data_IF_550967394646
#
_entry.id   IF_550967394646
#
_cell.length_a   1.000
_cell.length_b   1.000
_cell.length_c   1.000
_cell.angle_alpha   90.00
_cell.angle_beta   90.00
_cell.angle_gamma   90.00
#
_symmetry.space_group_name_H-M   'P 1'
#
loop_
_entity.id
_entity.type
_entity.pdbx_description
1 polymer ?
#
# COMPACT_ATOMS: atom_id res chain seq x y z
N UNK A 1 -0.45 45.50 15.57
CA UNK A 1 -0.24 47.32 14.99
C UNK A 1 1.19 46.83 14.39
N UNK A 2 1.14 46.91 13.14
CA UNK A 2 0.69 48.01 11.77
C UNK A 2 0.68 46.71 10.70
N UNK A 3 -0.26 46.39 9.81
CA UNK A 3 -0.40 47.34 8.89
C UNK A 3 -0.26 47.99 7.99
N UNK A 4 0.02 48.11 6.33
CA UNK A 4 -0.81 47.85 5.52
C UNK A 4 0.24 48.45 4.42
N UNK A 5 0.62 48.02 3.24
CA UNK A 5 -0.50 48.18 2.33
C UNK A 5 -0.62 47.34 0.64
N UNK A 6 -1.33 46.63 0.19
CA UNK A 6 -2.04 46.11 -1.03
C UNK A 6 -1.41 47.24 -2.21
N UNK A 7 -1.00 47.04 -3.56
CA UNK A 7 -0.89 47.68 -4.73
C UNK A 7 -1.58 46.69 -5.51
N UNK A 8 -2.83 47.12 -6.45
CA UNK A 8 -3.09 45.94 -7.64
C UNK A 8 -3.37 47.23 -8.82
N UNK A 9 -2.35 46.45 -9.90
CA UNK A 9 -2.50 47.34 -11.18
C UNK A 9 -2.27 45.75 -12.27
N UNK A 10 -3.61 45.82 -12.96
CA UNK A 10 -4.74 45.90 -13.45
C UNK A 10 -3.99 46.96 -14.96
N UNK A 11 -3.16 45.86 -16.40
CA UNK A 11 -3.49 46.63 -17.13
C UNK A 11 -4.50 45.90 -18.02
N UNK A 12 -5.27 46.36 -18.58
CA UNK A 12 -6.10 46.46 -19.84
C UNK A 12 -5.72 46.62 -21.44
N UNK A 13 -6.64 46.11 -21.82
CA UNK A 13 -6.71 46.21 -23.52
C UNK A 13 -6.10 45.34 -24.40
N UNK A 14 -6.56 45.05 -25.52
CA UNK A 14 -7.57 45.21 -26.39
C UNK A 14 -7.48 44.20 -27.80
N UNK A 15 -8.65 43.12 -28.19
CA UNK A 15 -8.68 42.24 -29.39
C UNK A 15 -9.39 43.52 -30.01
N UNK A 16 -9.56 43.54 -31.23
CA UNK A 16 -10.08 42.89 -32.68
C UNK A 16 -9.25 42.61 -34.05
N UNK A 17 -9.50 41.21 -34.35
CA UNK A 17 -9.49 41.45 -35.40
C UNK A 17 -9.74 40.07 -36.57
N UNK A 18 -11.37 39.63 -36.36
CA UNK A 18 -12.01 38.45 -37.27
C UNK A 18 -12.27 39.76 -38.97
N UNK A 19 -11.83 38.79 -39.60
CA UNK A 19 -11.46 38.95 -41.34
C UNK A 19 -12.16 38.06 -41.66
N UNK A 20 -13.38 37.60 -42.40
CA UNK A 20 -14.18 36.58 -43.27
C UNK A 20 -13.68 37.05 -44.71
N UNK A 21 -13.73 35.84 -45.60
CA UNK A 21 -13.94 35.17 -46.90
C UNK A 21 -13.81 33.87 -46.95
N UNK A 22 -14.62 33.07 -47.32
CA UNK A 22 -15.96 32.60 -48.07
C UNK A 22 -15.35 32.24 -49.64
N UNK A 23 -16.01 31.45 -50.04
CA UNK A 23 -16.67 30.45 -51.42
C UNK A 23 -15.52 29.02 -51.15
N UNK A 24 -16.18 28.22 -51.58
CA UNK A 24 -17.72 27.59 -52.45
C UNK A 24 -17.45 26.15 -52.01
N UNK A 25 -18.70 25.58 -51.58
CA UNK A 25 -19.39 24.14 -51.77
C UNK A 25 -19.55 23.82 -53.07
N UNK A 26 -20.23 22.83 -53.26
CA UNK A 26 -21.14 22.43 -54.56
C UNK A 26 -20.74 22.30 -55.74
N UNK A 27 -19.95 20.91 -56.20
CA UNK A 27 -21.28 20.20 -57.39
C UNK A 27 -21.01 18.82 -57.84
N UNK A 28 -21.62 17.85 -57.81
CA UNK A 28 -22.15 16.96 -58.87
C UNK A 28 -21.07 15.66 -59.13
N UNK A 29 -21.85 14.41 -58.72
CA UNK A 29 -22.01 13.46 -59.25
C UNK A 29 -22.69 13.21 -60.44
N UNK A 30 -22.55 12.99 -61.75
CA UNK A 30 -23.62 12.39 -62.94
C UNK A 30 -22.98 11.57 -64.05
N UNK A 31 -22.05 10.99 -64.44
CA UNK A 31 -23.30 10.33 -65.70
C UNK A 31 -22.84 8.69 -65.69
N UNK A 32 -23.58 7.67 -65.50
CA UNK A 32 -23.42 6.61 -66.68
C UNK A 32 -24.23 6.80 -67.70
N UNK A 33 -23.55 6.51 -68.62
CA UNK A 33 -24.17 5.33 -69.84
C UNK A 33 -25.35 5.38 -70.62
N UNK A 34 -25.15 6.19 -71.95
CA UNK A 34 -26.24 5.67 -73.05
C UNK A 34 -25.25 5.63 -74.46
N UNK A 35 -25.09 4.23 -74.50
CA UNK A 35 -25.62 3.43 -75.33
C UNK A 35 -25.59 4.52 -77.32
N UNK A 36 -24.91 3.73 -78.37
CA UNK A 36 -25.11 3.04 -79.50
C UNK A 36 -23.57 2.83 -80.11
N UNK A 37 -23.47 1.72 -80.95
CA UNK A 37 -22.52 1.19 -81.59
C UNK A 37 -23.22 1.46 -83.26
N UNK A 38 -21.84 1.46 -83.83
CA UNK A 38 -22.34 0.97 -85.65
C UNK A 38 -20.40 1.68 -86.08
N UNK A 39 -20.32 0.64 -86.61
CA UNK A 39 -20.06 0.00 -88.12
C UNK A 39 -19.26 0.78 -89.20
N UNK A 40 -17.94 0.26 -89.48
CA UNK A 40 -17.65 -0.28 -90.65
C UNK A 40 -17.77 0.44 -92.58
N UNK A 41 -16.68 0.66 -92.41
CA UNK A 41 -16.38 1.45 -94.17
C UNK A 41 -15.60 2.20 -94.56
N UNK A 42 -15.15 2.60 -96.21
CA UNK A 42 -13.69 2.56 -96.36
C UNK A 42 -13.02 3.09 -97.04
N UNK A 43 -11.42 3.24 -97.30
CA UNK A 43 -10.51 3.82 -97.65
C UNK A 43 -10.34 5.48 -97.69
N UNK A 44 -8.97 5.02 -97.62
CA UNK A 44 -7.93 5.77 -98.87
C UNK A 44 -6.40 5.73 -98.23
N UNK A 45 -5.83 4.86 -98.50
CA UNK A 45 -4.34 4.88 -98.67
C UNK A 45 -3.96 5.78 -99.53
N UNK A 46 -3.10 6.55 -99.13
CA UNK A 46 -1.26 6.91 -99.93
C UNK A 46 -1.23 8.65 -99.07
N UNK A 47 -0.03 8.15 -98.63
CA UNK A 47 1.22 9.50 -98.57
C UNK A 47 2.10 9.06 -97.62
N UNK A 48 3.54 8.22 -97.82
CA UNK A 48 4.06 8.32 -96.92
C UNK A 48 5.08 9.36 -96.26
N UNK A 49 5.64 8.84 -95.35
CA UNK A 49 6.70 10.00 -94.66
C UNK A 49 6.54 10.89 -94.01
N UNK A 50 6.87 10.28 -92.73
CA UNK A 50 7.68 10.83 -92.01
C UNK A 50 7.98 10.08 -90.36
N UNK A 51 9.15 9.93 -89.45
CA UNK A 51 9.73 9.67 -88.74
C UNK A 51 8.83 9.89 -87.19
N UNK A 52 7.98 8.62 -86.49
CA UNK A 52 7.83 8.43 -84.99
C UNK A 52 8.81 8.65 -84.47
N UNK A 53 9.62 9.78 -84.48
CA UNK A 53 10.44 9.86 -82.95
C UNK A 53 10.06 9.71 -81.88
N UNK A 54 9.79 8.62 -80.94
CA UNK A 54 9.70 8.08 -79.31
C UNK A 54 10.25 9.32 -78.85
N UNK A 55 9.47 10.77 -78.13
CA UNK A 55 10.10 11.38 -77.58
C UNK A 55 10.27 11.23 -76.03
N UNK A 56 11.40 9.95 -75.74
CA UNK A 56 11.75 10.43 -74.58
C UNK A 56 11.89 11.22 -73.99
N UNK A 57 11.13 12.17 -73.78
CA UNK A 57 10.73 13.35 -72.21
C UNK A 57 12.40 12.94 -71.29
N UNK A 58 12.90 13.43 -71.77
CA UNK A 58 14.45 13.66 -71.06
C UNK A 58 13.86 14.24 -69.50
N UNK A 59 13.69 13.70 -68.80
CA UNK A 59 13.47 14.75 -67.59
C UNK A 59 14.47 14.21 -66.67
N UNK A 60 14.91 15.53 -66.62
CA UNK A 60 16.05 16.01 -65.67
C UNK A 60 16.38 15.16 -64.84
N UNK A 61 17.63 14.47 -65.16
CA UNK A 61 17.78 13.61 -63.84
C UNK A 61 18.68 14.34 -62.81
N UNK A 62 17.59 14.99 -61.62
CA UNK A 62 18.09 15.15 -60.45
C UNK A 62 18.42 14.14 -59.28
N UNK A 63 19.35 14.14 -58.53
CA UNK A 63 19.23 13.11 -57.37
C UNK A 63 18.12 12.98 -56.78
N UNK A 64 16.74 14.07 -56.44
CA UNK A 64 15.85 13.75 -56.18
C UNK A 64 14.83 12.95 -56.62
N UNK A 65 14.82 13.10 -58.30
CA UNK A 65 14.32 11.90 -58.84
C UNK A 65 14.73 10.84 -58.84
N UNK A 66 16.17 10.26 -58.78
CA UNK A 66 16.46 9.46 -58.63
C UNK A 66 16.16 8.32 -57.17
N UNK A 67 16.33 9.36 -55.80
CA UNK A 67 15.88 8.54 -54.89
C UNK A 67 14.23 8.23 -54.93
N UNK A 68 13.51 9.03 -55.66
CA UNK A 68 12.14 8.89 -55.68
C UNK A 68 11.84 7.51 -56.79
N UNK A 69 11.98 7.13 -57.79
CA UNK A 69 12.84 6.10 -58.20
C UNK A 69 13.04 5.17 -57.31
N UNK A 70 14.14 5.03 -56.39
CA UNK A 70 14.99 3.82 -55.82
C UNK A 70 13.64 3.39 -54.47
N UNK A 71 12.83 4.17 -54.30
CA UNK A 71 12.05 4.18 -53.19
C UNK A 71 10.70 3.80 -53.60
N UNK A 72 10.04 3.86 -55.15
CA UNK A 72 9.16 3.67 -56.09
C UNK A 72 9.23 1.56 -55.89
N UNK A 73 10.38 0.93 -56.24
CA UNK A 73 11.29 0.39 -56.36
C UNK A 73 11.10 -0.73 -54.65
N UNK A 74 11.27 -0.32 -54.23
CA UNK A 74 11.59 -0.50 -52.71
C UNK A 74 9.97 -1.07 -52.51
N UNK A 75 9.37 0.24 -52.09
CA UNK A 75 7.57 -0.31 -52.13
C UNK A 75 6.87 -0.72 -53.27
N UNK A 76 7.44 -1.15 -54.31
CA UNK A 76 6.97 -2.21 -54.81
C UNK A 76 7.21 -3.70 -54.48
N UNK A 77 8.63 -3.41 -53.98
CA UNK A 77 9.18 -4.68 -54.42
C UNK A 77 8.79 -5.59 -52.96
N UNK A 78 8.53 -4.78 -52.17
CA UNK A 78 7.49 -5.07 -50.47
C UNK A 78 6.46 -5.40 -50.90
N UNK A 79 5.92 -4.69 -51.29
CA UNK A 79 4.20 -5.30 -51.67
C UNK A 79 4.50 -6.30 -52.33
N UNK A 80 5.09 -6.95 -53.50
CA UNK A 80 5.14 -7.99 -54.20
C UNK A 80 5.52 -9.38 -53.10
N UNK A 81 6.29 -8.49 -52.10
CA UNK A 81 7.06 -9.83 -51.41
C UNK A 81 5.74 -10.48 -50.28
N UNK A 82 5.14 -9.55 -49.77
CA UNK A 82 4.19 -10.06 -48.58
C UNK A 82 2.61 -10.43 -49.50
N UNK A 83 2.59 -10.40 -50.73
CA UNK A 83 1.72 -10.77 -51.46
C UNK A 83 2.18 -12.75 -51.92
N UNK A 84 3.82 -12.73 -51.86
CA UNK A 84 3.77 -13.91 -52.54
C UNK A 84 3.95 -14.62 -51.41
N UNK A 85 4.23 -13.93 -50.02
CA UNK A 85 4.54 -15.01 -48.72
C UNK A 85 2.90 -15.34 -48.50
N UNK A 86 1.84 -14.72 -48.79
CA UNK A 86 0.40 -14.68 -48.52
C UNK A 86 -0.18 -15.83 -49.35
N UNK A 87 0.30 -15.97 -50.62
CA UNK A 87 0.19 -16.97 -51.38
C UNK A 87 0.41 -18.18 -50.95
N UNK A 88 1.72 -18.20 -50.26
CA UNK A 88 2.99 -19.46 -50.15
C UNK A 88 2.26 -19.95 -48.92
N UNK A 89 1.56 -19.11 -47.84
CA UNK A 89 1.29 -20.03 -46.88
C UNK A 89 -0.34 -20.26 -46.97
N UNK A 90 -1.23 -19.84 -47.73
CA UNK A 90 -2.26 -20.51 -48.28
C UNK A 90 -2.13 -21.50 -48.87
N UNK A 91 -0.66 -21.97 -49.21
CA UNK A 91 -0.94 -23.64 -50.30
C UNK A 91 -0.41 -24.21 -49.36
N UNK A 92 0.44 -23.99 -48.27
CA UNK A 92 0.94 -24.55 -47.25
C UNK A 92 -0.67 -25.16 -45.89
N UNK A 93 -1.06 -24.21 -46.15
CA UNK A 93 -2.37 -24.69 -45.30
C UNK A 93 -3.06 -25.60 -46.18
N UNK A 94 -3.18 -25.58 -47.40
CA UNK A 94 -4.18 -26.45 -48.08
C UNK A 94 -3.38 -27.66 -47.81
N UNK A 95 -1.96 -28.06 -48.12
CA UNK A 95 -1.13 -29.21 -48.19
C UNK A 95 -1.40 -29.48 -46.88
N UNK A 96 -1.21 -28.61 -45.96
CA UNK A 96 -0.79 -29.99 -44.38
C UNK A 96 -2.22 -30.05 -44.33
N UNK A 97 -3.24 -29.55 -44.65
CA UNK A 97 -4.94 -30.07 -44.45
C UNK A 97 -5.12 -31.80 -45.19
N UNK A 98 -4.04 -31.82 -46.64
CA UNK A 98 -4.11 -32.84 -47.57
C UNK A 98 -3.40 -33.88 -46.80
N UNK A 99 -2.07 -34.08 -45.97
CA UNK A 99 -1.68 -34.43 -45.61
C UNK A 99 -1.70 -35.63 -44.17
N UNK A 100 -1.23 -36.57 -44.22
CA UNK A 100 -1.54 -37.99 -42.95
C UNK A 100 -1.17 -37.13 -42.11
N UNK A 101 -1.24 -37.32 -40.81
CA UNK A 101 -0.22 -36.83 -39.34
C UNK A 101 1.08 -37.26 -39.46
N UNK A 102 1.98 -36.70 -38.92
CA UNK A 102 3.06 -37.20 -39.05
C UNK A 102 4.13 -36.75 -40.33
N UNK A 103 3.42 -37.26 -41.96
CA UNK A 103 4.18 -36.48 -42.32
C UNK A 103 4.48 -35.30 -42.81
N UNK A 104 4.28 -33.75 -42.23
CA UNK A 104 4.53 -32.75 -42.53
C UNK A 104 5.52 -32.46 -42.76
N UNK A 105 6.07 -32.92 -41.73
CA UNK A 105 8.06 -32.21 -41.46
C UNK A 105 9.15 -32.46 -42.72
N UNK A 106 8.84 -33.84 -43.21
CA UNK A 106 9.19 -34.83 -44.18
C UNK A 106 9.04 -34.04 -45.57
N UNK A 107 7.44 -33.97 -45.87
CA UNK A 107 6.71 -33.52 -46.93
C UNK A 107 7.41 -31.68 -47.12
N UNK A 108 7.79 -31.18 -46.30
CA UNK A 108 8.25 -29.82 -46.15
C UNK A 108 9.45 -29.82 -46.62
N UNK A 109 10.55 -31.13 -46.46
CA UNK A 109 12.15 -31.05 -46.38
C UNK A 109 12.21 -31.55 -47.99
N UNK A 110 11.43 -32.15 -48.20
CA UNK A 110 12.03 -33.25 -50.07
C UNK A 110 10.96 -32.41 -50.87
N UNK A 111 10.23 -31.76 -50.78
CA UNK A 111 9.29 -31.02 -51.36
C UNK A 111 8.95 -29.50 -51.44
N UNK A 112 9.27 -28.65 -50.67
CA UNK A 112 9.16 -27.27 -50.80
C UNK A 112 10.78 -26.38 -49.94
N UNK A 113 11.46 -27.58 -49.26
CA UNK A 113 12.69 -27.27 -49.00
C UNK A 113 12.69 -26.07 -47.59
N UNK A 114 11.35 -26.16 -47.04
CA UNK A 114 11.26 -25.62 -46.00
C UNK A 114 11.62 -25.92 -44.68
N UNK A 115 11.96 -25.08 -43.59
CA UNK A 115 11.90 -25.61 -42.23
C UNK A 115 10.15 -25.43 -41.53
N UNK A 116 9.79 -26.51 -40.50
CA UNK A 116 9.01 -26.26 -40.15
C UNK A 116 8.53 -25.08 -39.27
N UNK A 117 9.57 -24.25 -39.19
CA UNK A 117 9.43 -22.76 -38.78
C UNK A 117 9.27 -21.64 -39.52
N UNK A 118 9.64 -21.85 -40.86
CA UNK A 118 9.87 -20.80 -42.26
C UNK A 118 8.06 -20.82 -42.69
N UNK A 119 7.58 -22.66 -42.85
CA UNK A 119 6.64 -23.03 -43.18
C UNK A 119 5.43 -21.92 -42.16
N UNK A 120 5.28 -22.13 -40.75
CA UNK A 120 4.56 -22.29 -39.95
C UNK A 120 4.87 -20.34 -40.01
N UNK A 121 5.83 -19.76 -39.95
CA UNK A 121 6.06 -18.14 -40.46
C UNK A 121 5.19 -17.60 -41.42
N UNK A 122 5.05 -18.27 -42.59
CA UNK A 122 4.33 -18.16 -43.79
C UNK A 122 2.82 -18.22 -43.55
N UNK A 123 2.34 -19.59 -42.92
CA UNK A 123 1.16 -19.72 -42.95
C UNK A 123 0.48 -18.66 -41.73
N UNK A 124 1.18 -18.22 -40.76
CA UNK A 124 0.67 -17.06 -39.77
C UNK A 124 0.66 -15.83 -40.83
N UNK A 125 1.58 -15.39 -41.61
CA UNK A 125 0.90 -13.95 -42.47
C UNK A 125 0.30 -14.36 -43.15
N UNK A 126 0.14 -16.09 -43.38
CA UNK A 126 -1.63 -15.95 -44.47
C UNK A 126 -2.63 -16.01 -43.88
N UNK A 127 -2.77 -16.49 -42.66
CA UNK A 127 -3.97 -16.06 -42.06
C UNK A 127 -4.48 -14.73 -41.51
N UNK A 128 -3.28 -13.87 -41.15
CA UNK A 128 -3.70 -12.61 -40.48
C UNK A 128 -3.70 -11.72 -41.49
N UNK A 129 -3.37 -11.49 -42.99
CA UNK A 129 -2.86 -10.37 -44.12
C UNK A 129 -3.41 -11.34 -45.08
N UNK A 130 -3.78 -12.93 -44.77
CA UNK A 130 -4.56 -13.23 -45.99
C UNK A 130 -6.10 -13.04 -46.23
N UNK A 131 -6.58 -12.77 -45.63
CA UNK A 131 -8.18 -12.25 -45.05
C UNK A 131 -8.59 -10.83 -46.17
N UNK A 132 -7.81 -9.94 -46.54
CA UNK A 132 -7.58 -8.75 -46.91
C UNK A 132 -7.85 -8.25 -48.68
N UNK A 133 -8.58 -9.86 -49.21
CA UNK A 133 -8.71 -10.06 -50.55
C UNK A 133 -9.67 -11.18 -50.86
N UNK A 134 -10.57 -11.67 -50.31
CA UNK A 134 -11.67 -12.82 -50.82
C UNK A 134 -12.54 -12.26 -51.72
N UNK A 135 -13.25 -13.54 -52.49
CA UNK A 135 -14.54 -12.50 -52.99
C UNK A 135 -15.36 -12.79 -52.36
N UNK A 136 -16.09 -12.27 -51.09
CA UNK A 136 -16.95 -12.38 -50.33
C UNK A 136 -17.46 -11.31 -50.03
N UNK A 137 -19.06 -10.40 -51.19
CA UNK A 137 -19.47 -9.04 -50.61
C UNK A 137 -19.95 -8.91 -49.58
N UNK A 138 -19.83 -9.41 -48.30
CA UNK A 138 -20.66 -8.24 -47.20
C UNK A 138 -19.64 -8.66 -45.75
N UNK A 139 -18.18 -8.56 -46.35
CA UNK A 139 -17.59 -8.75 -45.25
C UNK A 139 -15.96 -7.64 -44.95
N UNK A 140 -15.44 -7.89 -46.12
CA UNK A 140 -14.11 -7.21 -46.25
C UNK A 140 -13.70 -5.98 -46.67
N UNK A 141 -14.50 -4.56 -46.20
CA UNK A 141 -13.56 -3.46 -46.13
C UNK A 141 -13.19 -2.66 -45.49
N UNK A 142 -13.30 -3.53 -44.39
CA UNK A 142 -12.44 -3.03 -43.35
C UNK A 142 -10.90 -3.60 -42.79
N UNK A 143 -10.50 -4.50 -43.52
CA UNK A 143 -8.78 -5.04 -43.50
C UNK A 143 -7.65 -4.51 -44.39
N UNK A 144 -8.43 -4.47 -45.50
CA UNK A 144 -7.32 -4.10 -46.85
C UNK A 144 -7.20 -2.78 -46.82
N UNK A 145 -7.87 -1.62 -46.45
CA UNK A 145 -7.51 -0.35 -46.21
C UNK A 145 -6.44 0.08 -45.42
N UNK A 146 -6.30 -0.22 -43.92
CA UNK A 146 -5.29 0.16 -43.06
C UNK A 146 -4.16 0.15 -42.75
N UNK A 147 -3.85 -1.28 -43.57
CA UNK A 147 -2.52 -1.51 -43.58
C UNK A 147 -1.19 -0.98 -44.69
N UNK A 148 0.03 -0.39 -44.05
CA UNK A 148 0.72 -0.19 -44.91
C UNK A 148 1.31 -0.37 -45.89
N UNK A 149 2.35 -0.49 -46.77
CA UNK A 149 3.32 -1.22 -47.60
C UNK A 149 4.09 -2.04 -46.76
N UNK A 150 4.05 -2.98 -46.37
CA UNK A 150 4.95 -3.81 -45.93
C UNK A 150 5.09 -4.62 -46.58
N UNK A 151 6.74 -4.90 -46.40
CA UNK A 151 7.35 -6.45 -46.57
C UNK A 151 7.00 -7.56 -45.59
N UNK A 152 7.42 -8.91 -46.24
CA UNK A 152 7.27 -10.22 -45.61
C UNK A 152 7.46 -9.81 -44.09
N UNK A 153 8.65 -9.43 -43.89
CA UNK A 153 9.68 -9.45 -42.52
C UNK A 153 9.00 -8.13 -41.64
N UNK A 154 8.70 -7.57 -41.90
CA UNK A 154 7.83 -6.32 -41.65
C UNK A 154 6.53 -6.80 -40.91
N UNK A 155 6.12 -7.23 -41.85
CA UNK A 155 4.23 -8.11 -41.33
C UNK A 155 4.89 -9.32 -40.43
N UNK A 156 5.78 -10.07 -40.62
CA UNK A 156 5.58 -10.73 -39.34
C UNK A 156 6.11 -10.27 -37.87
N UNK A 157 6.76 -9.57 -38.32
CA UNK A 157 7.61 -8.56 -37.34
C UNK A 157 5.91 -7.98 -36.54
N UNK A 158 5.32 -7.50 -36.53
CA UNK A 158 4.61 -7.04 -36.45
C UNK A 158 3.11 -7.81 -36.26
N UNK A 159 3.09 -9.05 -36.50
CA UNK A 159 2.45 -10.16 -35.37
C UNK A 159 3.00 -10.91 -33.91
N UNK A 160 4.28 -10.10 -34.01
CA UNK A 160 4.34 -10.11 -31.88
C UNK A 160 3.39 -9.18 -31.04
N UNK A 161 3.08 -8.24 -32.23
CA UNK A 161 2.13 -7.37 -31.54
C UNK A 161 0.24 -7.57 -31.30
N UNK A 162 -0.06 -8.29 -29.99
CA UNK A 162 -1.53 -8.04 -30.14
C UNK A 162 -2.53 -7.31 -30.98
N UNK A 163 -3.27 -7.93 -31.42
CA UNK A 163 -4.05 -7.55 -32.68
C UNK A 163 -4.88 -6.22 -32.74
N UNK A 164 -5.19 -6.07 -31.17
CA UNK A 164 -5.98 -4.51 -30.55
C UNK A 164 -4.87 -3.63 -30.48
N UNK A 165 -3.30 -3.81 -30.49
CA UNK A 165 -2.64 -2.91 -29.77
C UNK A 165 -1.88 -2.73 -31.70
N UNK A 166 -2.03 -3.38 -32.82
CA UNK A 166 -1.21 -3.55 -33.90
C UNK A 166 -1.74 -2.16 -34.18
N UNK A 167 -3.01 -1.88 -35.31
CA UNK A 167 -3.63 -0.37 -35.52
C UNK A 167 -3.04 0.45 -35.04
N UNK A 168 -2.95 0.70 -33.86
CA UNK A 168 -2.45 2.14 -33.11
C UNK A 168 -1.04 1.91 -32.97
N UNK A 169 -0.04 1.21 -32.98
CA UNK A 169 0.87 1.16 -33.44
C UNK A 169 1.71 0.96 -34.67
N UNK A 170 0.60 0.73 -36.06
CA UNK A 170 0.68 1.42 -36.93
C UNK A 170 0.09 2.58 -37.61
N UNK A 171 -0.73 3.29 -36.63
CA UNK A 171 -1.13 4.50 -36.93
C UNK A 171 0.30 5.36 -36.14
N UNK A 172 0.46 5.08 -35.46
CA UNK A 172 1.72 6.30 -34.67
C UNK A 172 3.23 6.13 -35.19
N UNK A 173 3.70 5.00 -36.08
CA UNK A 173 4.87 4.91 -36.34
C UNK A 173 4.88 4.82 -38.34
N UNK A 174 5.94 5.47 -38.63
CA UNK A 174 6.03 5.22 -40.21
C UNK A 174 7.11 3.96 -40.30
N UNK A 175 5.99 2.81 -40.32
CA UNK A 175 6.32 1.42 -40.66
C UNK A 175 7.08 1.56 -42.35
N UNK A 176 6.44 1.65 -42.81
CA UNK A 176 6.61 1.82 -44.25
C UNK A 176 8.24 2.05 -44.56
N UNK A 177 8.58 3.49 -44.17
CA UNK A 177 10.26 4.02 -43.98
C UNK A 177 11.12 2.61 -42.67
N UNK A 178 10.29 1.89 -42.03
CA UNK A 178 11.28 1.98 -40.95
C UNK A 178 12.28 -0.03 -41.52
N UNK A 179 13.30 0.39 -41.19
CA UNK A 179 13.76 -0.76 -41.08
C UNK A 179 12.85 -1.73 -39.76
N UNK A 180 13.48 -3.44 -40.17
CA UNK A 180 12.78 -4.59 -39.44
C UNK A 180 13.74 -4.46 -37.98
N UNK A 181 14.88 -4.11 -38.22
CA UNK A 181 15.88 -3.86 -36.50
C UNK A 181 15.12 -2.79 -36.07
N UNK A 182 15.03 -1.08 -36.52
CA UNK A 182 14.69 -0.41 -36.02
C UNK A 182 12.62 -0.60 -35.62
N UNK A 183 12.31 -1.63 -36.03
CA UNK A 183 10.60 -2.29 -35.60
C UNK A 183 10.80 -3.03 -35.09
N UNK A 184 11.96 -4.27 -34.83
CA UNK A 184 11.69 -4.93 -33.13
C UNK A 184 12.25 -3.90 -32.35
N UNK A 185 13.10 -2.93 -32.39
CA UNK A 185 13.22 -1.97 -31.14
C UNK A 185 12.51 -1.15 -30.91
N UNK A 186 11.32 -0.70 -31.43
CA UNK A 186 10.54 -0.35 -31.25
C UNK A 186 9.31 -0.88 -30.02
N UNK A 187 9.21 -1.95 -30.86
CA UNK A 187 8.39 -2.93 -30.20
C UNK A 187 8.95 -3.36 -28.74
N UNK A 188 10.14 -3.46 -28.77
CA UNK A 188 10.79 -3.94 -27.23
C UNK A 188 10.74 -2.56 -26.37
N UNK A 189 11.18 -1.28 -27.00
CA UNK A 189 11.02 -0.46 -26.15
C UNK A 189 9.53 -0.33 -25.48
N UNK A 190 8.81 -0.15 -26.26
CA UNK A 190 7.01 0.18 -25.94
C UNK A 190 6.82 -0.88 -24.92
N UNK A 191 7.15 -2.22 -24.84
CA UNK A 191 6.87 -3.82 -24.08
C UNK A 191 7.35 -3.73 -22.99
N UNK A 192 9.21 -2.66 -22.94
CA UNK A 192 9.73 -1.90 -21.52
C UNK A 192 8.77 -0.82 -20.84
N UNK A 193 8.47 0.19 -21.48
CA UNK A 193 7.88 1.20 -21.43
C UNK A 193 6.94 0.90 -20.64
N UNK A 194 5.84 -0.23 -21.17
CA UNK A 194 4.70 -0.78 -20.72
C UNK A 194 4.41 -1.59 -19.62
N UNK A 195 6.24 -2.02 -19.38
CA UNK A 195 6.37 -3.15 -17.94
C UNK A 195 6.83 -2.78 -17.11
N UNK A 196 7.47 -1.20 -16.99
CA UNK A 196 8.04 -0.48 -16.04
C UNK A 196 6.95 0.49 -15.88
N UNK A 197 5.98 1.35 -16.77
CA UNK A 197 4.86 1.65 -16.09
C UNK A 197 3.65 1.31 -15.70
N UNK A 198 3.35 -0.73 -15.79
CA UNK A 198 2.41 -1.29 -14.90
C UNK A 198 3.13 -1.33 -13.30
N UNK A 199 4.33 -1.95 -13.34
CA UNK A 199 5.51 -1.95 -12.05
C UNK A 199 5.35 -0.72 -11.12
N UNK A 200 5.48 0.28 -11.52
CA UNK A 200 5.97 1.68 -11.48
C UNK A 200 3.91 2.67 -10.81
N UNK A 201 2.67 1.85 -11.62
CA UNK A 201 1.54 2.27 -10.79
C UNK A 201 0.97 1.03 -9.97
N UNK A 202 1.74 -0.33 -9.92
CA UNK A 202 1.90 -1.28 -9.07
C UNK A 202 2.08 -0.52 -6.87
N UNK A 203 3.45 0.08 -7.95
CA UNK A 203 4.34 0.63 -6.46
C UNK A 203 3.52 1.96 -5.73
N UNK A 204 3.02 2.77 -6.51
CA UNK A 204 2.26 3.52 -6.35
C UNK A 204 1.01 3.45 -6.14
N UNK A 205 0.16 2.06 -5.93
CA UNK A 205 -0.73 1.91 -5.62
C UNK A 205 -0.51 1.49 -3.92
N UNK A 206 0.00 0.53 -4.27
CA UNK A 206 0.78 0.29 -2.70
C UNK A 206 0.90 1.16 -1.34
N UNK A 207 1.71 2.53 -2.03
CA UNK A 207 2.21 3.36 -1.50
C UNK A 207 1.41 3.87 -0.93
N UNK A 208 -0.13 4.20 -2.06
CA UNK A 208 -1.11 4.89 -1.78
C UNK A 208 -1.85 4.28 -0.54
N UNK A 209 -2.22 2.99 -0.62
CA UNK A 209 -2.71 1.79 0.57
C UNK A 209 -1.91 2.08 1.88
N UNK A 210 -0.62 2.01 1.92
CA UNK A 210 0.12 2.12 2.76
C UNK A 210 0.12 3.62 3.50
N UNK A 211 0.20 4.50 3.05
CA UNK A 211 -0.27 5.92 3.13
C UNK A 211 -1.76 5.95 3.87
N UNK A 212 -2.99 5.65 3.19
CA UNK A 212 -4.10 6.14 4.05
C UNK A 212 -4.40 5.10 4.99
N UNK A 213 -3.45 3.77 5.19
CA UNK A 213 -3.58 3.09 6.25
C UNK A 213 -2.94 3.71 7.71
N UNK A 214 -1.55 4.58 7.27
CA UNK A 214 -1.27 5.36 8.32
C UNK A 214 -1.87 6.64 8.64
N UNK A 215 -2.67 7.46 7.89
CA UNK A 215 -3.33 8.18 8.11
C UNK A 215 -4.50 7.84 9.34
N UNK A 216 -5.40 6.57 9.17
CA UNK A 216 -6.20 6.41 9.85
C UNK A 216 -5.58 5.62 11.32
N UNK A 217 -4.32 5.12 11.54
CA UNK A 217 -3.90 5.16 12.17
C UNK A 217 -3.81 6.39 13.48
N UNK A 218 -2.88 7.37 12.69
CA UNK A 218 -2.93 8.71 12.89
C UNK A 218 -4.03 9.50 13.75
N UNK A 219 -5.50 9.24 13.03
CA UNK A 219 -6.59 9.62 13.26
C UNK A 219 -6.82 8.76 14.31
N UNK A 220 -6.65 7.76 14.38
CA UNK A 220 -6.64 6.69 16.22
C UNK A 220 -6.13 7.38 17.11
N UNK A 221 -4.64 7.71 16.99
CA UNK A 221 -3.65 7.74 18.17
C UNK A 221 -4.08 9.67 18.61
N UNK A 222 -4.70 10.04 17.40
CA UNK A 222 -5.02 11.52 18.05
C UNK A 222 -6.48 11.63 19.06
N UNK A 223 -7.06 10.63 18.46
CA UNK A 223 -8.36 10.36 19.58
C UNK A 223 -8.17 10.26 20.69
N UNK A 224 -7.38 8.81 21.13
CA UNK A 224 -6.59 8.45 22.19
C UNK A 224 -5.74 9.55 22.72
N UNK A 225 -4.93 10.37 21.96
CA UNK A 225 -4.17 11.26 22.83
C UNK A 225 -5.47 12.61 23.78
N UNK A 226 -6.37 12.55 22.52
CA UNK A 226 -7.36 13.48 23.38
C UNK A 226 -8.33 13.03 24.44
N UNK A 227 -8.96 11.65 24.38
CA UNK A 227 -9.17 11.02 25.52
C UNK A 227 -8.51 11.10 26.70
N UNK A 228 -6.77 10.58 26.23
CA UNK A 228 -6.26 10.39 27.41
C UNK A 228 -5.97 12.09 28.20
N UNK A 229 -6.22 12.98 27.61
CA UNK A 229 -5.79 14.34 28.18
C UNK A 229 -6.86 15.14 28.69
N UNK A 230 -8.15 14.44 28.17
CA UNK A 230 -9.36 14.59 28.93
C UNK A 230 -9.61 13.70 30.53
N UNK A 231 -9.43 12.77 30.38
CA UNK A 231 -8.99 11.73 32.01
C UNK A 231 -7.94 12.54 33.01
N UNK A 232 -6.70 13.18 31.91
CA UNK A 232 -5.16 13.45 32.87
C UNK A 232 -6.22 15.01 33.36
N UNK A 233 -6.84 15.59 32.73
CA UNK A 233 -7.29 16.72 33.72
C UNK A 233 -8.53 16.59 34.62
N UNK A 234 -9.65 15.26 34.16
CA UNK A 234 -10.26 14.77 35.46
C UNK A 234 -9.76 14.75 36.63
N UNK A 235 -8.42 13.57 36.79
CA UNK A 235 -7.65 13.03 37.47
C UNK A 235 -7.25 14.18 38.31
N UNK A 236 -6.20 15.15 37.75
CA UNK A 236 -6.04 16.22 38.23
C UNK A 236 -7.05 17.23 38.59
N UNK A 237 -8.58 17.22 38.67
CA UNK A 237 -9.51 18.26 39.47
C UNK A 237 -9.65 17.32 40.26
N UNK A 238 -9.64 15.89 40.55
CA UNK A 238 -10.06 15.06 41.78
C UNK A 238 -8.88 14.88 42.27
N UNK A 239 -8.03 15.01 42.10
CA UNK A 239 -6.53 15.08 42.93
C UNK A 239 -6.47 16.31 43.74
N UNK A 240 -6.69 17.51 43.10
CA UNK A 240 -7.05 18.60 43.54
C UNK A 240 -7.85 19.18 44.86
N UNK A 241 -9.25 18.50 44.60
CA UNK A 241 -10.41 18.67 45.49
C UNK A 241 -10.24 17.06 46.70
N UNK A 242 -9.33 16.58 46.32
CA UNK A 242 -8.90 15.59 47.65
C UNK A 242 -7.57 16.04 48.37
N UNK A 243 -7.21 16.67 47.71
CA UNK A 243 -6.00 17.58 49.10
C UNK A 243 -6.78 18.70 49.42
N UNK A 244 -7.75 19.11 48.93
CA UNK A 244 -8.19 20.33 49.72
C UNK A 244 -8.99 19.42 50.87
N UNK A 245 -10.34 18.37 50.91
CA UNK A 245 -10.52 17.77 51.55
C UNK A 245 -9.50 17.37 52.59
N UNK A 246 -8.01 16.75 52.26
CA UNK A 246 -7.59 16.71 53.27
C UNK A 246 -6.62 17.70 54.24
N UNK A 247 -6.49 18.44 53.66
CA UNK A 247 -6.29 19.46 54.07
C UNK A 247 -6.92 20.50 55.08
N UNK A 248 -8.77 20.32 54.80
CA UNK A 248 -9.52 20.93 55.85
C UNK A 248 -10.07 19.70 56.75
N UNK A 249 -9.48 18.43 56.72
CA UNK A 249 -9.94 17.35 57.51
C UNK A 249 -8.60 17.44 58.32
N UNK A 250 -7.73 17.81 58.24
CA UNK A 250 -6.30 17.86 58.91
C UNK A 250 -6.72 19.41 60.12
N UNK A 251 -6.55 20.36 59.26
CA UNK A 251 -7.12 21.77 60.61
C UNK A 251 -8.37 21.31 60.80
N UNK A 252 -9.65 20.63 60.56
CA UNK A 252 -10.32 20.32 62.08
C UNK A 252 -10.03 19.62 63.10
N UNK A 253 -9.51 18.40 62.69
CA UNK A 253 -8.79 17.56 63.79
C UNK A 253 -7.86 18.53 64.25
N UNK A 254 -7.24 19.20 64.25
CA UNK A 254 -6.27 19.80 65.12
C UNK A 254 -7.38 20.79 65.48
N UNK A 255 -8.67 21.25 65.42
CA UNK A 255 -9.31 22.24 66.00
C UNK A 255 -9.81 21.41 67.05
N UNK A 256 -10.72 20.14 66.96
CA UNK A 256 -11.12 19.11 67.94
C UNK A 256 -10.14 18.92 68.72
N UNK A 257 -8.79 18.71 68.62
CA UNK A 257 -7.55 18.43 69.36
C UNK A 257 -7.85 19.59 70.57
N UNK A 258 -7.89 21.02 69.80
CA UNK A 258 -7.71 22.07 70.97
C UNK A 258 -8.84 22.24 71.66
N UNK A 259 -9.82 22.24 71.50
CA UNK A 259 -11.21 22.05 72.49
C UNK A 259 -10.99 21.69 73.71
N UNK A 260 -11.24 22.75 74.79
CA UNK A 260 -11.16 22.45 76.06
C UNK A 260 -11.78 21.00 76.88
N UNK A 261 -13.00 20.63 75.94
CA UNK A 261 -13.84 18.90 76.57
C UNK A 261 -12.78 17.98 76.15
N UNK A 262 -11.84 18.22 74.98
CA UNK A 262 -10.61 17.00 74.64
C UNK A 262 -9.90 16.97 75.46
N UNK A 263 -9.26 18.38 75.74
CA UNK A 263 -7.89 18.09 76.88
C UNK A 263 -8.40 17.96 78.06
N UNK A 264 -9.56 18.20 78.51
CA UNK A 264 -10.53 18.02 79.85
C UNK A 264 -10.49 15.80 79.88
N UNK A 265 -11.23 15.35 78.90
CA UNK A 265 -10.97 14.54 79.07
C UNK A 265 -9.97 13.70 78.58
N UNK A 266 -8.67 14.14 78.08
CA UNK A 266 -7.71 13.90 78.21
C UNK A 266 -6.80 13.55 79.57
N UNK A 267 -7.11 14.35 80.72
CA UNK A 267 -6.51 14.78 81.98
C UNK A 267 -7.64 13.65 82.60
N UNK A 268 -8.49 13.98 82.54
CA UNK A 268 -9.55 12.89 83.21
C UNK A 268 -8.90 11.28 83.04
N UNK A 269 -8.74 11.10 82.11
CA UNK A 269 -8.48 9.25 81.24
C UNK A 269 -6.94 9.40 82.18
N UNK A 270 -5.84 10.62 81.88
CA UNK A 270 -4.94 9.98 83.07
C UNK A 270 -4.82 10.17 84.41
N UNK A 271 -5.59 11.00 84.94
CA UNK A 271 -6.33 10.57 85.71
C UNK A 271 -6.73 9.21 86.46
N UNK A 272 -7.64 9.13 85.91
CA UNK A 272 -8.26 7.64 86.43
C UNK A 272 -7.20 6.47 86.38
N UNK A 273 -6.63 6.37 85.33
CA UNK A 273 -5.09 5.51 85.10
C UNK A 273 -4.22 5.32 86.26
N UNK A 274 -4.12 7.06 87.03
CA UNK A 274 -3.15 7.19 87.78
C UNK A 274 -3.82 6.60 88.84
N UNK A 275 -5.32 6.87 89.12
CA UNK A 275 -5.98 6.29 90.49
C UNK A 275 -5.99 4.85 90.20
N UNK A 276 -5.80 4.34 89.50
CA UNK A 276 -6.00 2.84 89.21
C UNK A 276 -4.68 2.11 89.84
N UNK A 277 -3.40 2.98 89.07
CA UNK A 277 -1.97 2.71 89.45
C UNK A 277 -2.10 2.72 90.97
N UNK A 278 -2.47 4.17 91.62
CA UNK A 278 -2.13 4.05 92.76
C UNK A 278 -2.93 3.08 93.52
N UNK A 279 -4.40 2.46 93.43
CA UNK A 279 -4.84 1.73 94.31
C UNK A 279 -4.42 0.32 94.16
N UNK A 280 -4.22 -0.45 93.04
CA UNK A 280 -3.45 -1.35 92.62
C UNK A 280 -2.37 -1.35 93.45
N UNK A 281 -0.91 -0.44 93.65
CA UNK A 281 0.24 -0.52 94.27
C UNK A 281 -0.54 -0.31 95.61
N UNK A 282 -1.35 0.19 96.61
CA UNK A 282 -1.73 0.31 97.67
C UNK A 282 -2.20 -1.11 97.76
N UNK A 283 -2.90 -1.65 97.16
CA UNK A 283 -3.37 -3.08 97.35
C UNK A 283 -2.03 -3.95 97.53
N UNK A 284 -1.69 -3.86 96.94
CA UNK A 284 -0.06 -4.40 96.75
C UNK A 284 0.84 -4.39 98.43
N UNK A 285 1.06 -3.24 98.04
CA UNK A 285 1.82 -2.81 99.54
C UNK A 285 1.00 -3.64 100.98
N UNK A 286 -0.21 -3.23 100.95
CA UNK A 286 -0.88 -3.78 102.03
C UNK A 286 -0.68 -5.11 102.58
N UNK A 287 -1.24 -6.17 101.15
CA UNK A 287 -0.59 -7.17 101.28
C UNK A 287 0.72 -7.50 101.69
N UNK A 288 1.76 -6.73 100.84
CA UNK A 288 3.29 -7.24 101.57
C UNK A 288 3.67 -6.53 102.94
N UNK A 289 2.90 -6.18 103.53
CA UNK A 289 2.90 -5.55 104.46
C UNK A 289 2.20 -6.87 105.97
N UNK A 290 1.57 -7.42 105.21
CA UNK A 290 0.55 -8.31 105.84
C UNK A 290 1.62 -9.55 105.69
N UNK A 291 2.08 -10.26 104.82
CA UNK A 291 2.94 -10.79 104.98
C UNK A 291 4.06 -10.97 105.40
N UNK A 292 4.87 -9.17 105.84
CA UNK A 292 5.62 -9.09 106.57
C UNK A 292 5.45 -9.45 107.71
N UNK A 293 4.40 -9.34 108.61
CA UNK A 293 3.72 -8.93 109.98
C UNK A 293 3.93 -10.45 110.27
N UNK A 294 2.86 -11.76 109.01
CA UNK A 294 3.08 -13.66 110.09
C UNK A 294 4.13 -13.37 109.13
N UNK A 295 5.35 -13.25 108.93
CA UNK A 295 6.75 -13.93 108.48
C UNK A 295 7.71 -13.55 110.08
N UNK A 296 7.35 -12.51 110.26
CA UNK A 296 7.72 -11.88 111.89
C UNK A 296 7.41 -12.50 113.18
N UNK A 297 5.83 -13.46 113.00
CA UNK A 297 5.38 -13.78 114.10
C UNK A 297 5.78 -15.32 113.99
N UNK A 298 6.05 -15.81 113.06
CA UNK A 298 6.94 -17.21 112.59
C UNK A 298 8.07 -17.47 113.00
N UNK A 299 8.66 -16.36 112.57
CA UNK A 299 10.48 -16.35 113.03
C UNK A 299 10.08 -16.27 114.37
N UNK A 300 9.44 -15.78 115.24
CA UNK A 300 9.55 -15.21 116.83
C UNK A 300 8.67 -16.76 117.22
N UNK A 301 8.09 -17.54 116.83
CA UNK A 301 7.53 -18.80 117.12
C UNK A 301 8.82 -20.12 117.47
N UNK A 302 9.54 -19.79 116.39
CA UNK A 302 10.47 -20.77 115.53
C UNK A 302 11.39 -20.28 116.56
N UNK A 303 11.77 -19.21 116.72
CA UNK A 303 12.97 -18.96 118.05
C UNK A 303 12.55 -19.19 119.45
N UNK A 304 11.22 -18.88 119.82
CA UNK A 304 10.91 -20.10 121.27
C UNK A 304 11.10 -21.65 120.98
N UNK A 305 10.94 -21.97 119.88
CA UNK A 305 10.95 -23.44 119.38
C UNK A 305 12.41 -23.94 119.64
N UNK A 306 13.24 -23.31 119.40
CA UNK A 306 14.51 -23.73 120.09
C UNK A 306 15.09 -23.62 121.76
N UNK A 307 14.38 -22.74 121.96
CA UNK A 307 14.62 -23.13 123.27
C UNK A 307 13.92 -24.25 123.86
N UNK A 308 12.71 -25.13 123.15
CA UNK A 308 12.19 -26.40 124.08
C UNK A 308 12.94 -27.45 122.74
N UNK A 309 13.08 -27.74 121.66
CA UNK A 309 13.51 -28.59 120.96
C UNK A 309 14.21 -28.48 119.86
N UNK A 310 15.70 -28.54 119.60
CA UNK A 310 16.34 -28.40 118.84
C UNK A 310 16.15 -28.67 117.14
N UNK A 311 15.55 -29.81 117.21
CA UNK A 311 15.69 -30.71 116.48
C UNK A 311 14.13 -30.30 115.49
N UNK A 312 13.64 -30.46 115.94
CA UNK A 312 12.18 -29.80 115.61
C UNK A 312 12.24 -28.49 115.64
N UNK A 313 13.07 -27.51 116.10
CA UNK A 313 13.06 -26.44 114.97
C UNK A 313 13.81 -26.20 113.86
N UNK A 314 14.93 -27.43 113.79
CA UNK A 314 15.26 -27.43 112.62
C UNK A 314 14.67 -27.71 111.21
N UNK A 315 13.58 -28.57 111.49
CA UNK A 315 12.69 -28.76 111.08
C UNK A 315 12.21 -28.14 110.32
N UNK A 316 10.96 -27.37 111.08
CA UNK A 316 10.61 -25.81 110.49
C UNK A 316 11.31 -25.07 110.15
N UNK A 317 12.44 -24.58 110.81
CA UNK A 317 13.36 -23.82 109.93
C UNK A 317 13.43 -23.95 108.29
N UNK A 318 14.16 -25.51 107.93
CA UNK A 318 14.06 -26.35 106.52
C UNK A 318 12.52 -26.04 106.00
N UNK A 319 11.70 -26.35 106.11
CA UNK A 319 9.97 -26.29 105.64
C UNK A 319 10.19 -24.93 105.45
N UNK A 320 10.65 -23.77 106.65
CA UNK A 320 10.04 -22.07 106.20
C UNK A 320 10.88 -21.92 105.21
N UNK A 321 12.58 -22.05 104.69
CA UNK A 321 13.15 -21.98 103.93
C UNK A 321 12.67 -22.33 102.75
N UNK A 322 12.23 -23.91 102.17
CA UNK A 322 11.37 -24.69 101.04
C UNK A 322 10.23 -23.87 100.65
N UNK A 323 9.23 -23.32 101.64
CA UNK A 323 8.47 -22.26 101.30
C UNK A 323 8.70 -21.11 100.58
N UNK A 324 9.66 -20.30 101.65
CA UNK A 324 10.17 -19.47 100.81
C UNK A 324 10.46 -19.51 99.22
N UNK A 325 11.82 -19.88 99.52
CA UNK A 325 11.98 -20.22 97.87
C UNK A 325 11.21 -20.65 97.03
N UNK A 326 10.06 -21.70 97.14
CA UNK A 326 9.17 -22.02 96.23
C UNK A 326 8.30 -20.70 95.75
N UNK A 327 8.22 -19.73 96.81
CA UNK A 327 7.61 -18.29 96.36
C UNK A 327 8.00 -17.60 95.48
N UNK A 328 9.33 -17.89 96.06
CA UNK A 328 10.21 -17.34 94.73
C UNK A 328 10.04 -17.67 93.75
N UNK A 329 9.94 -19.11 93.02
CA UNK A 329 9.50 -19.36 92.05
C UNK A 329 8.69 -19.63 91.62
N UNK A 330 7.55 -18.99 92.34
CA UNK A 330 5.98 -19.07 91.40
C UNK A 330 6.53 -17.46 91.29
N UNK A 331 6.45 -17.35 89.36
CA UNK A 331 6.24 -16.54 88.75
C UNK A 331 4.87 -15.36 88.73
N UNK A 332 5.35 -14.49 89.28
CA UNK A 332 3.96 -13.59 89.08
C UNK A 332 4.28 -12.93 87.58
N UNK A 333 2.74 -13.32 86.94
CA UNK A 333 2.57 -13.53 85.49
C UNK A 333 3.11 -12.06 85.03
N UNK A 334 3.71 -12.09 83.69
CA UNK A 334 3.59 -11.07 82.49
C UNK A 334 2.53 -10.57 81.84
#
# INVERSE_FOLDING_TARGET
MNRQTRAVLTSYEVSPAVVTGCHTENFFRLLLRVVTPVMSGPYTVLKTREGMGMSEQVRERTPQVIAAEINSYKVSSGRIQLTCAVEIGRRLIEAKALLPHGEWGKWLEEYVEYSQATAENYMRVAREYGQAGGDSPEGEKAKSETFPILSYSQALTLLDIPEEERAEFIAELDIENMSVRQLQRAIKEREQARQEKKEAEQESRELQKALEGEKEKNSQLEKERDGLKLKAGELEKEKQGLKQEVAERKAENSRLKDKQLFKNNEKLRNQLTAAQIKNATHKAAFKMEALERAFKEVVYELGLLVKIDKNVHGEYQKNLRKFLLKCLDEKVGD
#
